data_IF_726147371507
#
_entry.id   IF_726147371507
#
_cell.length_a   1.000
_cell.length_b   1.000
_cell.length_c   1.000
_cell.angle_alpha   90.00
_cell.angle_beta   90.00
_cell.angle_gamma   90.00
#
_symmetry.space_group_name_H-M   'P 1'
#
loop_
_entity.id
_entity.type
_entity.pdbx_description
1 polymer ?
#
# COMPACT_ATOMS: atom_id res chain seq x y z
N UNK A 1 -3.68 15.94 1.49
CA UNK A 1 -4.73 14.98 2.33
C UNK A 1 -4.43 13.95 3.51
N UNK A 2 -4.80 13.90 4.36
CA UNK A 2 -3.69 12.85 5.29
C UNK A 2 -4.84 11.68 5.17
N UNK A 3 -3.90 10.39 5.08
CA UNK A 3 -4.74 9.46 4.02
C UNK A 3 -4.17 8.60 5.79
N UNK A 4 -5.47 7.33 6.52
CA UNK A 4 -4.98 6.84 7.27
C UNK A 4 -4.75 5.41 6.72
N UNK A 5 -3.87 4.54 7.13
CA UNK A 5 -3.68 3.35 6.78
C UNK A 5 -4.33 2.52 7.21
N UNK A 6 -5.22 1.86 6.57
CA UNK A 6 -6.22 0.36 7.33
C UNK A 6 -5.36 -1.04 6.39
N UNK A 7 -4.27 -1.50 5.60
CA UNK A 7 -3.82 -2.25 5.90
C UNK A 7 -2.59 -2.26 4.67
N UNK A 8 -1.80 -3.51 4.79
CA UNK A 8 -0.88 -3.21 3.38
C UNK A 8 -0.09 -4.66 3.50
N UNK A 9 0.17 -4.94 2.14
CA UNK A 9 0.71 -6.45 1.82
C UNK A 9 2.18 -6.32 1.22
N UNK A 10 2.99 -6.75 1.36
CA UNK A 10 4.36 -7.19 0.35
C UNK A 10 4.54 -7.95 -0.54
N UNK A 11 5.06 -7.89 -1.48
CA UNK A 11 5.51 -8.84 -2.36
C UNK A 11 6.87 -8.45 -2.78
N UNK A 12 7.82 -9.80 -2.72
CA UNK A 12 9.22 -8.99 -3.42
C UNK A 12 9.29 -9.87 -3.96
N UNK A 13 9.45 -9.21 -5.47
CA UNK A 13 9.99 -10.52 -7.02
C UNK A 13 11.49 -11.04 -6.48
N UNK A 14 11.42 -11.91 -7.05
CA UNK A 14 12.43 -13.32 -6.83
C UNK A 14 13.91 -12.44 -7.48
N UNK A 15 14.94 -12.04 -6.68
CA UNK A 15 15.98 -11.17 -7.21
C UNK A 15 16.30 -9.69 -7.14
N UNK A 16 15.05 -9.08 -6.42
CA UNK A 16 14.86 -7.88 -6.79
C UNK A 16 15.23 -7.76 -4.88
N UNK A 17 16.21 -6.52 -4.50
CA UNK A 17 16.20 -6.36 -3.40
C UNK A 17 14.78 -4.94 -2.75
N UNK A 18 13.85 -4.59 -3.42
CA UNK A 18 13.13 -3.59 -3.15
C UNK A 18 11.35 -4.05 -3.25
N UNK A 19 10.82 -4.10 -2.29
CA UNK A 19 9.71 -5.15 -2.06
C UNK A 19 8.30 -4.19 -2.92
N UNK A 20 7.83 -4.83 -3.65
CA UNK A 20 6.07 -3.95 -4.11
C UNK A 20 4.95 -4.35 -2.97
N UNK A 21 4.66 -3.28 -2.76
CA UNK A 21 3.67 -2.92 -1.57
C UNK A 21 1.94 -2.83 -2.66
N UNK A 22 1.08 -3.15 -2.10
CA UNK A 22 -0.05 -3.07 -2.04
C UNK A 22 -0.80 -2.66 -0.73
N UNK A 23 -1.44 -1.38 -0.65
CA UNK A 23 -1.53 -0.49 0.60
C UNK A 23 -3.41 0.34 0.54
N UNK A 24 -3.74 -0.20 1.22
CA UNK A 24 -5.34 0.41 1.34
C UNK A 24 -4.66 1.26 2.34
N UNK A 25 -5.32 2.57 2.22
CA UNK A 25 -5.82 4.15 2.97
C UNK A 25 -7.10 4.54 2.69
N UNK A 26 -7.40 4.93 3.54
CA UNK A 26 -8.60 5.82 4.09
C UNK A 26 -8.61 7.58 4.20
N UNK A 27 -9.46 8.06 3.23
CA UNK A 27 -9.28 9.92 3.27
C UNK A 27 -10.08 10.34 4.33
N UNK A 28 -10.18 11.71 4.60
CA UNK A 28 -10.70 12.29 5.71
C UNK A 28 -12.08 11.89 5.52
N UNK A 29 -12.64 11.65 4.76
CA UNK A 29 -14.28 11.25 4.34
C UNK A 29 -14.78 10.13 4.35
N UNK A 30 -13.55 9.47 4.80
CA UNK A 30 -14.35 8.21 5.00
C UNK A 30 -14.12 6.90 4.14
N UNK A 31 -13.41 7.59 2.63
CA UNK A 31 -13.67 6.53 1.68
C UNK A 31 -12.29 6.08 1.56
N UNK A 32 -12.21 4.69 1.62
CA UNK A 32 -10.97 3.86 1.41
C UNK A 32 -11.07 3.44 -0.50
N UNK A 33 -9.52 3.75 -0.30
CA UNK A 33 -8.53 3.57 -2.14
C UNK A 33 -7.26 2.85 -1.66
N UNK A 34 -7.05 1.77 -2.94
CA UNK A 34 -6.28 1.51 -2.51
C UNK A 34 -5.13 1.62 -3.68
N UNK A 35 -3.72 1.38 -3.33
CA UNK A 35 -2.84 1.80 -4.33
C UNK A 35 -1.32 0.94 -4.20
N UNK A 36 -0.52 0.31 -5.47
CA UNK A 36 0.50 -0.27 -5.75
C UNK A 36 1.58 0.19 -5.49
N UNK A 37 2.76 0.01 -5.14
CA UNK A 37 3.86 0.91 -5.43
C UNK A 37 5.31 -0.43 -4.92
N UNK A 38 6.14 0.63 -5.25
CA UNK A 38 7.93 0.05 -4.45
C UNK A 38 7.92 0.84 -3.44
N UNK A 39 8.31 0.21 -2.42
CA UNK A 39 8.85 0.65 -1.05
C UNK A 39 10.45 0.29 -0.79
N UNK A 40 11.18 1.15 -0.08
CA UNK A 40 12.73 0.93 -0.19
C UNK A 40 13.28 -0.36 0.99
N UNK A 41 11.98 -1.08 1.41
CA UNK A 41 13.00 -2.05 2.08
C UNK A 41 13.35 -1.58 3.86
N UNK A 42 13.38 -1.13 3.75
CA UNK A 42 13.22 -0.15 5.82
C UNK A 42 12.78 -0.32 6.20
N UNK A 43 11.41 0.45 6.42
CA UNK A 43 10.36 0.53 7.01
C UNK A 43 8.93 0.27 6.71
N UNK A 44 8.04 -1.10 7.01
CA UNK A 44 6.60 -1.16 6.04
C UNK A 44 5.70 -0.12 6.41
N UNK A 45 5.87 0.63 7.55
CA UNK A 45 5.10 2.01 7.82
C UNK A 45 4.84 2.67 7.13
N UNK A 46 6.64 3.19 7.00
CA UNK A 46 7.06 4.30 6.16
C UNK A 46 6.77 3.85 4.91
N UNK A 47 6.90 3.03 4.36
CA UNK A 47 6.98 2.26 3.10
C UNK A 47 5.29 2.70 2.76
N UNK A 48 4.78 2.25 3.17
CA UNK A 48 3.37 2.09 3.19
C UNK A 48 2.45 3.53 2.76
N UNK A 49 3.07 4.22 3.71
CA UNK A 49 2.55 5.40 4.04
C UNK A 49 3.38 6.91 3.01
N UNK A 50 4.16 5.93 2.38
CA UNK A 50 4.67 6.58 1.03
C UNK A 50 4.03 5.75 -0.38
N UNK A 51 3.70 4.95 -0.49
CA UNK A 51 2.76 4.04 -1.23
C UNK A 51 1.66 4.79 -1.22
N UNK A 52 0.91 4.91 -0.41
CA UNK A 52 -0.40 5.82 0.04
C UNK A 52 -0.49 6.94 -0.77
N UNK A 53 0.65 8.40 -0.93
CA UNK A 53 0.82 9.46 -1.17
C UNK A 53 1.19 9.29 -2.72
N UNK A 54 2.27 8.39 -3.61
CA UNK A 54 2.68 8.73 -4.71
C UNK A 54 2.82 7.28 -5.14
N UNK A 55 2.10 6.54 -5.14
CA UNK A 55 1.71 4.81 -5.51
C UNK A 55 0.84 5.06 -6.85
N UNK A 56 0.83 4.38 -7.48
CA UNK A 56 -0.66 4.34 -8.93
C UNK A 56 -1.44 3.61 -8.02
N UNK A 57 -2.64 4.08 -8.27
CA UNK A 57 -4.25 3.94 -8.04
C UNK A 57 -4.16 2.08 -8.33
N UNK A 58 -4.91 1.21 -7.64
CA UNK A 58 -5.24 -0.01 -7.81
C UNK A 58 -6.09 -0.50 -7.28
N UNK A 59 -7.16 -1.41 -7.62
CA UNK A 59 -8.56 -1.86 -7.36
C UNK A 59 -8.72 -2.19 -6.12
N UNK A 60 -10.16 -1.19 -5.15
CA UNK A 60 -9.99 -1.73 -4.12
C UNK A 60 -10.31 -2.91 -4.07
N UNK A 61 -11.47 -3.55 -4.34
CA UNK A 61 -11.75 -4.95 -4.13
C UNK A 61 -10.44 -5.99 -4.51
N UNK A 62 -9.66 -5.44 -5.27
CA UNK A 62 -8.43 -6.71 -5.04
C UNK A 62 -7.82 -6.99 -4.17
N UNK A 63 -7.30 -5.76 -3.90
CA UNK A 63 -6.57 -5.58 -2.56
C UNK A 63 -7.03 -6.08 -0.97
N UNK A 64 -8.16 -5.39 -0.98
CA UNK A 64 -9.10 -6.14 -0.14
C UNK A 64 -8.60 -7.58 0.70
N UNK A 65 -8.97 -8.60 -0.84
CA UNK A 65 -8.78 -9.92 -1.10
C UNK A 65 -7.10 -10.11 -0.71
N UNK A 66 -6.07 -9.33 -0.76
CA UNK A 66 -4.97 -9.67 -0.77
C UNK A 66 -4.32 -9.32 0.60
N UNK A 67 -4.88 -8.43 1.72
CA UNK A 67 -4.47 -8.03 2.37
C UNK A 67 -5.29 -8.77 3.56
N UNK A 68 -4.51 -9.84 4.37
CA UNK A 68 -5.04 -10.39 5.25
C UNK A 68 -4.96 -9.53 6.85
N UNK A 69 -6.53 -9.98 7.54
CA UNK A 69 -6.27 -8.97 8.86
C UNK A 69 -5.67 -10.21 9.47
#
# INVERSE_FOLDING_TARGET
MINILKGYTWFTQMGSSNPIGIVIAENNQGEERAFIGTGNGGDAISDASYIARTGASFPLEIAKKLIKE
#
